data_IF_894131432989
#
_entry.id   IF_894131432989
#
_cell.length_a   1.000
_cell.length_b   1.000
_cell.length_c   1.000
_cell.angle_alpha   90.00
_cell.angle_beta   90.00
_cell.angle_gamma   90.00
#
_symmetry.space_group_name_H-M   'P 1'
#
loop_
_entity.id
_entity.type
_entity.pdbx_description
1 polymer ?
#
# COMPACT_ATOMS: atom_id res chain seq x y z
N UNK A 1 5.24 9.26 4.09
CA UNK A 1 4.19 7.93 4.57
C UNK A 1 4.53 6.62 4.09
N UNK A 2 4.17 6.07 4.90
CA UNK A 2 4.31 4.00 4.56
C UNK A 2 3.41 3.85 3.65
N UNK A 3 3.92 3.56 2.44
CA UNK A 3 3.05 3.01 1.58
C UNK A 3 2.79 0.98 1.74
N UNK A 4 4.05 0.37 1.77
CA UNK A 4 4.18 -1.16 1.85
C UNK A 4 5.29 -1.49 2.37
N UNK A 5 5.40 -2.69 2.85
CA UNK A 5 6.45 -3.37 3.31
C UNK A 5 6.51 -4.53 2.45
N UNK A 6 8.12 -4.79 2.02
CA UNK A 6 8.71 -5.68 1.50
C UNK A 6 9.12 -6.09 1.87
N UNK A 7 8.67 -8.29 1.78
CA UNK A 7 9.20 -8.52 2.69
C UNK A 7 10.07 -10.02 1.48
N UNK A 8 11.44 -10.22 1.66
CA UNK A 8 11.89 -11.23 1.38
C UNK A 8 12.63 -12.11 2.06
N UNK A 9 12.65 -13.69 1.53
CA UNK A 9 12.82 -14.55 2.80
C UNK A 9 13.87 -15.27 2.08
N UNK A 10 15.48 -15.43 2.70
CA UNK A 10 16.13 -15.96 2.88
C UNK A 10 16.49 -17.72 3.84
N UNK A 11 16.88 -18.50 3.26
CA UNK A 11 16.91 -19.75 4.55
C UNK A 11 18.20 -19.94 4.67
N UNK A 12 19.05 -19.34 4.25
CA UNK A 12 20.65 -18.96 4.85
C UNK A 12 21.21 -18.43 6.35
N UNK A 13 21.39 -19.18 6.81
CA UNK A 13 21.79 -17.87 8.29
C UNK A 13 23.13 -17.70 8.45
N UNK A 14 23.30 -16.10 8.99
CA UNK A 14 24.45 -14.98 9.00
C UNK A 14 24.03 -14.34 8.27
N UNK A 15 25.49 -13.52 7.68
CA UNK A 15 25.45 -12.65 6.99
C UNK A 15 24.92 -13.00 5.13
N UNK A 16 24.54 -14.57 4.80
CA UNK A 16 24.14 -15.25 3.83
C UNK A 16 22.00 -14.62 4.07
N UNK A 17 22.31 -14.97 5.00
CA UNK A 17 20.61 -14.43 5.41
C UNK A 17 20.25 -13.16 5.32
N UNK A 18 21.01 -12.29 5.54
CA UNK A 18 20.73 -10.46 5.80
C UNK A 18 20.36 -10.52 3.95
N UNK A 19 19.25 -9.86 4.01
CA UNK A 19 18.77 -9.32 2.38
C UNK A 19 18.68 -7.29 2.70
N UNK A 20 19.13 -7.16 1.54
CA UNK A 20 18.80 -5.62 1.31
C UNK A 20 17.62 -5.48 0.25
N UNK A 21 17.42 -4.33 0.00
CA UNK A 21 16.22 -4.27 -0.86
C UNK A 21 16.75 -2.80 -1.27
N UNK A 22 16.49 -2.53 -2.86
CA UNK A 22 16.39 -1.85 -3.55
C UNK A 22 15.12 -1.73 -4.65
N UNK A 23 15.05 -0.34 -4.82
CA UNK A 23 14.24 -0.07 -6.41
C UNK A 23 14.56 0.52 -7.28
N UNK A 24 14.81 -0.40 -8.87
CA UNK A 24 15.44 0.01 -9.80
C UNK A 24 14.10 0.29 -11.16
N UNK A 25 15.01 0.76 -11.70
CA UNK A 25 14.21 1.58 -13.34
C UNK A 25 14.26 2.84 -12.96
N UNK A 26 13.29 3.61 -14.17
CA UNK A 26 13.27 4.72 -13.89
C UNK A 26 12.11 5.53 -13.12
N UNK A 27 12.17 5.33 -11.38
CA UNK A 27 11.55 5.59 -10.69
C UNK A 27 11.69 7.07 -10.15
N UNK A 28 10.73 7.38 -10.33
CA UNK A 28 10.61 9.23 -9.58
C UNK A 28 11.40 8.61 -8.40
N UNK A 29 12.01 10.48 -8.08
CA UNK A 29 12.20 10.24 -6.43
C UNK A 29 11.33 10.57 -5.11
N UNK A 30 9.75 10.14 -5.76
CA UNK A 30 8.75 10.36 -4.69
C UNK A 30 9.04 8.90 -4.07
N UNK A 31 9.12 7.66 -4.76
CA UNK A 31 9.94 6.39 -4.05
C UNK A 31 10.72 6.18 -3.53
N UNK A 32 10.83 5.65 -2.08
CA UNK A 32 11.73 5.27 -1.75
C UNK A 32 11.95 3.95 -1.04
N UNK A 33 12.75 3.40 -0.92
CA UNK A 33 12.92 1.59 0.33
C UNK A 33 13.79 1.83 0.78
N UNK A 34 13.73 1.55 2.68
CA UNK A 34 14.25 1.60 3.12
C UNK A 34 15.09 0.02 2.84
N UNK A 35 16.69 0.13 3.02
CA UNK A 35 17.20 -0.68 2.35
C UNK A 35 17.16 -2.37 3.19
N UNK A 36 17.19 -2.06 4.44
CA UNK A 36 17.52 -2.74 5.84
C UNK A 36 15.68 -3.49 5.83
N UNK A 37 14.66 -2.63 6.27
CA UNK A 37 13.66 -3.09 6.82
C UNK A 37 12.70 -3.38 5.10
N UNK A 38 12.81 -3.03 3.92
CA UNK A 38 11.85 -3.25 2.99
C UNK A 38 10.49 -2.32 3.21
N UNK A 39 10.88 -1.11 3.77
CA UNK A 39 9.55 -0.19 3.65
C UNK A 39 9.85 0.74 2.92
N UNK A 40 8.55 0.69 1.59
CA UNK A 40 8.33 1.83 0.72
C UNK A 40 7.63 2.82 1.57
N UNK A 41 8.00 3.84 1.35
CA UNK A 41 7.93 5.18 1.76
C UNK A 41 7.22 6.27 0.58
N UNK A 42 6.52 7.19 0.61
CA UNK A 42 6.38 8.38 -0.03
C UNK A 42 7.11 9.95 0.61
N UNK A 43 8.12 10.05 -0.67
CA UNK A 43 8.35 11.61 -0.09
C UNK A 43 7.81 12.93 -0.61
N UNK A 44 6.85 12.88 -1.84
CA UNK A 44 6.29 13.88 -2.40
C UNK A 44 4.46 13.16 -2.37
N UNK A 45 3.44 14.39 -2.21
CA UNK A 45 2.38 13.70 -2.80
C UNK A 45 2.16 13.49 -4.12
N UNK A 46 1.36 12.69 -4.05
CA UNK A 46 0.95 12.07 -5.30
C UNK A 46 0.24 12.94 -6.04
N UNK A 47 -0.12 13.45 -7.11
CA UNK A 47 -1.25 13.83 -8.09
C UNK A 47 -1.68 13.14 -9.44
N UNK A 48 -2.92 12.57 -9.78
CA UNK A 48 -3.40 11.62 -10.38
C UNK A 48 -3.57 12.08 -11.77
N UNK A 49 -3.72 13.68 -11.82
CA UNK A 49 -4.52 13.89 -12.94
C UNK A 49 -2.68 14.12 -13.92
N UNK A 50 -1.32 14.00 -12.93
CA UNK A 50 -0.43 14.08 -13.55
C UNK A 50 -0.07 12.31 -14.14
N UNK A 51 -0.07 11.56 -12.75
CA UNK A 51 0.43 10.32 -13.03
C UNK A 51 -0.36 9.63 -12.36
N UNK A 52 -1.00 8.15 -13.07
CA UNK A 52 -2.12 7.29 -12.15
C UNK A 52 -1.47 6.19 -11.57
N UNK A 53 -0.71 5.94 -12.24
CA UNK A 53 0.17 4.64 -12.56
C UNK A 53 1.31 4.74 -12.13
N UNK A 54 2.14 4.03 -11.43
CA UNK A 54 3.43 3.79 -11.58
C UNK A 54 3.94 2.15 -11.36
N UNK A 55 4.87 1.93 -12.00
CA UNK A 55 5.34 0.48 -12.27
C UNK A 55 7.01 0.90 -12.13
N UNK A 56 7.05 0.00 -10.91
CA UNK A 56 8.59 -0.24 -10.58
C UNK A 56 9.11 -1.57 -10.59
N UNK A 57 10.37 -1.59 -10.16
CA UNK A 57 10.88 -3.19 -9.96
C UNK A 57 11.65 -3.01 -8.73
N UNK A 58 11.53 -3.64 -7.76
CA UNK A 58 12.36 -3.79 -6.44
C UNK A 58 12.75 -5.03 -6.45
N UNK A 59 14.14 -5.22 -5.86
CA UNK A 59 15.15 -5.69 -5.94
C UNK A 59 15.39 -6.15 -4.63
N UNK A 60 15.74 -7.94 -4.00
CA UNK A 60 15.53 -8.31 -2.76
C UNK A 60 17.02 -8.87 -3.32
N UNK A 61 18.43 -8.59 -2.60
CA UNK A 61 19.86 -9.44 -2.87
C UNK A 61 20.03 -9.29 -1.29
N UNK A 62 20.68 -11.10 -1.29
CA UNK A 62 21.69 -11.36 -0.27
C UNK A 62 22.79 -10.67 -0.23
N UNK A 63 23.41 -10.58 0.68
CA UNK A 63 24.78 -10.32 0.81
C UNK A 63 25.90 -11.51 1.07
N UNK A 64 25.57 -12.18 0.27
CA UNK A 64 26.77 -13.32 0.20
C UNK A 64 27.94 -12.98 -0.77
N UNK A 65 28.98 -13.62 -0.91
CA UNK A 65 30.11 -13.55 -1.24
C UNK A 65 29.64 -14.25 -3.33
N UNK A 66 28.59 -15.14 -3.29
CA UNK A 66 28.23 -14.65 -4.55
C UNK A 66 26.85 -14.84 -4.29
N UNK A 67 26.72 -12.98 -4.58
CA UNK A 67 25.25 -12.35 -3.78
C UNK A 67 23.92 -13.04 -5.26
N UNK A 68 23.10 -13.32 -4.52
CA UNK A 68 22.02 -14.03 -5.67
C UNK A 68 20.63 -12.97 -5.29
N UNK A 69 19.93 -12.41 -6.61
CA UNK A 69 19.09 -11.63 -6.14
C UNK A 69 17.74 -12.04 -6.90
N UNK A 70 16.56 -11.44 -6.32
CA UNK A 70 15.43 -11.45 -6.81
C UNK A 70 14.83 -10.20 -7.21
N UNK A 71 13.69 -10.30 -8.76
CA UNK A 71 13.38 -8.69 -8.77
C UNK A 71 11.91 -9.03 -9.05
N UNK A 72 10.82 -8.04 -8.25
CA UNK A 72 9.31 -8.32 -8.22
C UNK A 72 8.85 -7.19 -8.66
N UNK A 73 7.88 -6.72 -9.18
CA UNK A 73 7.76 -5.69 -9.99
C UNK A 73 6.28 -5.48 -9.03
N UNK A 74 6.57 -4.00 -8.87
CA UNK A 74 5.72 -3.43 -7.76
C UNK A 74 4.62 -2.46 -8.55
N UNK A 75 3.47 -2.17 -8.48
CA UNK A 75 2.31 -1.25 -9.29
C UNK A 75 1.79 -0.55 -8.51
N UNK A 76 1.88 0.53 -8.37
CA UNK A 76 0.97 1.40 -7.26
C UNK A 76 0.33 2.74 -8.48
N UNK A 77 -1.09 2.49 -8.18
CA UNK A 77 -2.34 2.85 -8.72
C UNK A 77 -2.85 4.14 -7.86
N UNK A 78 -2.84 5.14 -8.28
CA UNK A 78 -2.98 6.61 -7.37
C UNK A 78 -4.96 6.55 -7.25
N UNK A 79 -5.24 6.07 -6.35
CA UNK A 79 -6.77 5.87 -6.08
C UNK A 79 -7.25 7.64 -6.30
N UNK A 80 -8.43 7.55 -6.50
CA UNK A 80 -9.22 9.05 -6.34
C UNK A 80 -9.31 9.34 -5.25
N UNK A 81 -9.36 10.06 -4.10
CA UNK A 81 -9.44 10.84 -2.85
C UNK A 81 -10.92 10.97 -3.13
N UNK A 82 -11.59 10.32 -2.77
CA UNK A 82 -13.53 10.29 -2.59
C UNK A 82 -13.77 11.40 -1.80
N UNK A 83 -13.06 12.88 -2.17
CA UNK A 83 -13.29 14.40 -1.46
C UNK A 83 -14.73 14.55 -0.93
N UNK A 84 -15.73 13.87 -1.68
CA UNK A 84 -17.02 13.61 -1.23
C UNK A 84 -17.71 12.73 -0.20
N UNK A 85 -17.28 12.81 1.07
CA UNK A 85 -17.60 11.76 1.96
C UNK A 85 -19.37 12.43 2.20
N UNK A 86 -19.82 11.25 2.42
CA UNK A 86 -21.71 11.97 2.24
C UNK A 86 -21.81 12.64 3.81
N UNK A 87 -21.86 14.16 3.22
CA UNK A 87 -22.50 14.71 4.63
C UNK A 87 -24.12 14.67 4.65
N UNK A 88 -23.81 13.96 5.91
CA UNK A 88 -24.84 13.88 6.20
C UNK A 88 -25.78 15.09 6.93
N UNK A 89 -26.69 15.97 6.59
CA UNK A 89 -27.55 16.89 6.92
C UNK A 89 -27.82 17.47 8.25
N UNK A 90 -27.73 15.86 9.10
CA UNK A 90 -28.05 15.83 10.42
C UNK A 90 -27.11 14.36 11.35
N UNK A 91 -26.74 15.00 12.31
CA UNK A 91 -25.44 14.33 13.18
C UNK A 91 -26.38 12.63 13.55
N UNK A 92 -27.61 13.09 13.51
CA UNK A 92 -28.74 11.96 14.20
C UNK A 92 -29.91 11.92 13.18
N UNK A 93 -30.15 10.97 12.46
CA UNK A 93 -31.92 10.82 11.69
C UNK A 93 -32.40 9.73 13.11
N UNK A 94 -33.85 10.39 13.53
CA UNK A 94 -34.27 9.58 14.59
C UNK A 94 -35.92 9.26 13.64
N UNK A 95 -36.04 8.30 13.52
CA UNK A 95 -37.26 7.85 13.15
C UNK A 95 -38.22 7.23 14.14
N UNK A 96 -39.48 7.53 13.97
CA UNK A 96 -40.42 6.96 15.25
C UNK A 96 -41.16 5.92 14.55
N UNK A 97 -40.39 4.78 14.63
CA UNK A 97 -41.42 3.59 14.19
C UNK A 97 -42.78 3.43 14.66
N UNK A 98 -43.51 3.56 13.90
CA UNK A 98 -44.90 3.77 14.70
C UNK A 98 -45.48 1.77 14.19
N UNK A 99 -45.38 1.33 15.76
CA UNK A 99 -46.05 -0.31 14.96
C UNK A 99 -47.50 -0.03 15.46
N UNK A 100 -47.92 0.07 13.73
CA UNK A 100 -49.41 -0.40 13.94
C UNK A 100 -49.54 -1.82 14.27
N UNK A 101 -50.17 -1.92 15.41
CA UNK A 101 -50.54 -3.26 15.10
C UNK A 101 -52.19 -3.66 14.48
N UNK A 102 -51.91 -4.81 13.99
CA UNK A 102 -53.11 -5.25 13.34
C UNK A 102 -52.44 -6.48 13.16
N UNK A 103 -53.24 -7.12 14.24
CA UNK A 103 -53.39 -8.63 14.30
C UNK A 103 -52.98 -9.51 12.77
N UNK A 104 -52.07 -10.51 13.48
CA UNK A 104 -52.59 -11.61 12.43
C UNK A 104 -53.67 -12.74 12.64
N UNK A 105 -54.66 -12.82 11.75
CA UNK A 105 -55.24 -13.84 12.04
C UNK A 105 -55.23 -15.50 11.38
N UNK A 106 -55.43 -16.15 12.61
CA UNK A 106 -55.72 -17.30 12.51
C UNK A 106 -56.77 -17.91 13.55
#
# INVERSE_FOLDING_TARGET
>A
MSIIHIIAKDSDSGINGQIEYDISGNVPLTFLINKITGVVTLEEPLDREKINEYNMSVIAYDMGVASRSQTSTLIITVGDVNDNPPVFSQKSYTALIQIHNHLGCS
#
